data_IF_623038516342
#
_entry.id   IF_623038516342
#
_cell.length_a   1.000
_cell.length_b   1.000
_cell.length_c   1.000
_cell.angle_alpha   90.00
_cell.angle_beta   90.00
_cell.angle_gamma   90.00
#
_symmetry.space_group_name_H-M   'P 1'
#
loop_
_entity.id
_entity.type
_entity.pdbx_description
1 polymer ?
#
# COMPACT_ATOMS: atom_id res chain seq x y z
N UNK A 1 17.54 -23.65 -21.25
CA UNK A 1 18.65 -23.78 -19.77
C UNK A 1 18.24 -24.06 -18.67
N UNK A 2 19.17 -24.99 -17.95
CA UNK A 2 18.83 -25.79 -16.82
C UNK A 2 18.97 -25.27 -15.72
N UNK A 3 17.91 -25.18 -14.63
CA UNK A 3 17.60 -24.34 -13.68
C UNK A 3 18.79 -24.53 -13.02
N UNK A 4 19.19 -25.42 -12.48
CA UNK A 4 20.43 -25.86 -11.56
C UNK A 4 21.85 -25.70 -11.90
N UNK A 5 22.03 -24.95 -13.43
CA UNK A 5 22.97 -24.14 -13.70
C UNK A 5 22.71 -22.90 -13.34
N UNK A 6 21.57 -22.30 -13.67
CA UNK A 6 20.99 -20.87 -13.24
C UNK A 6 21.09 -20.60 -11.68
N UNK A 7 20.65 -21.60 -10.64
CA UNK A 7 21.05 -21.29 -9.49
C UNK A 7 22.25 -21.13 -8.93
N UNK A 8 22.71 -22.28 -9.66
CA UNK A 8 24.07 -22.06 -9.34
C UNK A 8 25.14 -20.88 -9.47
N UNK A 9 25.10 -19.83 -10.63
CA UNK A 9 25.29 -18.78 -10.77
C UNK A 9 24.81 -17.84 -10.04
N UNK A 10 23.38 -17.07 -9.15
CA UNK A 10 23.14 -16.85 -8.54
C UNK A 10 24.01 -17.11 -7.21
N UNK A 11 24.28 -18.19 -6.64
CA UNK A 11 25.00 -19.07 -5.30
C UNK A 11 26.38 -18.31 -5.49
N UNK A 12 26.75 -18.59 -6.63
CA UNK A 12 28.53 -17.94 -6.72
C UNK A 12 28.57 -16.60 -7.01
N UNK A 13 27.77 -15.41 -7.31
CA UNK A 13 27.92 -14.36 -7.94
C UNK A 13 28.08 -14.38 -9.36
N UNK A 14 27.94 -15.36 -10.29
CA UNK A 14 28.28 -15.30 -11.26
C UNK A 14 27.05 -14.38 -12.15
N UNK A 15 27.52 -13.28 -12.97
CA UNK A 15 26.54 -12.51 -14.01
C UNK A 15 25.28 -13.36 -14.84
N UNK A 16 24.36 -13.04 -14.00
CA UNK A 16 23.24 -13.76 -15.09
C UNK A 16 23.05 -12.83 -16.33
N UNK A 17 22.70 -13.23 -17.24
CA UNK A 17 22.49 -12.32 -18.13
C UNK A 17 20.55 -12.62 -18.58
N UNK A 18 20.39 -11.30 -19.20
CA UNK A 18 18.86 -11.13 -19.39
C UNK A 18 17.87 -12.40 -19.76
N UNK A 19 18.21 -13.35 -21.06
CA UNK A 19 17.36 -14.40 -21.34
C UNK A 19 17.57 -15.41 -20.12
N UNK A 20 18.41 -16.08 -19.45
CA UNK A 20 18.88 -16.61 -18.23
C UNK A 20 17.02 -16.07 -17.03
N UNK A 21 16.88 -15.22 -17.05
CA UNK A 21 16.40 -14.54 -16.11
C UNK A 21 14.72 -14.47 -16.62
N UNK A 22 14.50 -14.22 -17.79
CA UNK A 22 13.44 -14.23 -18.57
C UNK A 22 12.75 -16.05 -18.68
N UNK A 23 13.77 -16.61 -18.65
CA UNK A 23 13.23 -17.95 -19.24
C UNK A 23 13.17 -18.54 -17.57
N UNK A 24 13.76 -17.86 -16.74
CA UNK A 24 13.23 -18.42 -15.46
C UNK A 24 12.09 -17.81 -15.03
N UNK A 25 11.63 -16.77 -15.01
CA UNK A 25 10.54 -16.14 -14.79
C UNK A 25 9.65 -16.71 -15.50
N UNK A 26 9.66 -16.81 -17.03
CA UNK A 26 8.50 -17.56 -17.79
C UNK A 26 8.23 -19.17 -16.50
N UNK A 27 9.30 -19.73 -16.39
CA UNK A 27 9.15 -21.02 -15.34
C UNK A 27 8.33 -20.60 -14.58
N UNK A 28 8.68 -19.65 -13.53
CA UNK A 28 7.96 -19.10 -12.38
C UNK A 28 6.29 -19.35 -12.90
N UNK A 29 6.21 -18.80 -13.96
CA UNK A 29 4.49 -18.43 -14.45
C UNK A 29 3.64 -20.08 -14.70
N UNK A 30 4.51 -20.45 -15.77
CA UNK A 30 4.06 -21.59 -15.91
C UNK A 30 4.21 -23.12 -15.57
N UNK A 31 4.85 -23.06 -13.98
CA UNK A 31 4.96 -24.30 -13.40
C UNK A 31 6.51 -24.70 -13.35
N UNK A 32 7.20 -24.77 -14.59
CA UNK A 32 8.19 -25.69 -15.07
C UNK A 32 9.06 -25.32 -14.16
N UNK A 33 9.57 -24.11 -13.51
CA UNK A 33 9.78 -23.90 -12.19
C UNK A 33 9.55 -24.64 -10.89
N UNK A 34 9.88 -25.68 -10.43
CA UNK A 34 9.66 -26.41 -9.45
C UNK A 34 9.29 -24.98 -7.62
N UNK A 35 8.83 -25.37 -7.02
CA UNK A 35 9.15 -24.38 -5.56
C UNK A 35 9.92 -24.27 -4.94
N UNK A 36 10.82 -26.00 -4.76
CA UNK A 36 12.14 -26.01 -4.50
C UNK A 36 13.11 -25.28 -5.51
N UNK A 37 12.98 -25.47 -6.39
CA UNK A 37 14.26 -24.18 -7.48
C UNK A 37 13.84 -22.67 -7.16
N UNK A 38 12.60 -22.56 -6.98
CA UNK A 38 12.02 -20.75 -6.52
C UNK A 38 12.70 -20.41 -5.40
N UNK A 39 12.25 -21.38 -4.19
CA UNK A 39 12.94 -21.27 -2.96
C UNK A 39 14.10 -21.13 -2.53
N UNK A 40 14.90 -21.80 -4.03
CA UNK A 40 16.39 -22.00 -3.59
C UNK A 40 17.07 -20.41 -4.22
N UNK A 41 16.22 -19.94 -5.03
CA UNK A 41 16.43 -18.92 -6.39
C UNK A 41 16.64 -17.71 -4.83
N UNK A 42 15.09 -17.36 -4.45
CA UNK A 42 15.29 -16.90 -3.38
C UNK A 42 16.11 -16.62 -2.45
N UNK A 43 16.69 -17.75 -1.50
CA UNK A 43 17.23 -17.75 -0.68
C UNK A 43 19.18 -17.30 -1.15
N UNK A 44 19.03 -17.94 -2.04
CA UNK A 44 20.69 -16.97 -2.77
C UNK A 44 20.54 -15.90 -3.20
N UNK A 45 19.42 -15.35 -3.46
CA UNK A 45 19.15 -14.21 -3.73
C UNK A 45 19.24 -13.05 -2.27
N UNK A 46 18.68 -13.85 -1.22
CA UNK A 46 18.91 -13.50 -0.15
C UNK A 46 20.22 -13.10 0.82
N UNK A 47 20.89 -14.20 0.04
CA UNK A 47 22.20 -14.27 1.11
C UNK A 47 23.28 -13.60 -0.11
N UNK A 48 23.30 -13.24 -1.54
CA UNK A 48 24.37 -12.90 -2.13
C UNK A 48 23.58 -11.46 -3.20
N UNK A 49 22.38 -11.12 -3.34
CA UNK A 49 21.66 -9.68 -3.81
C UNK A 49 21.89 -9.96 -5.51
N UNK A 50 21.63 -9.06 -6.17
CA UNK A 50 21.42 -8.86 -7.56
C UNK A 50 22.24 -7.71 -7.55
N UNK A 51 22.86 -7.75 -9.05
CA UNK A 51 23.02 -6.34 -9.34
C UNK A 51 21.75 -5.33 -10.03
N UNK A 52 22.66 -4.22 -10.20
CA UNK A 52 21.39 -3.37 -10.70
C UNK A 52 20.59 -3.69 -11.62
N UNK A 53 21.54 -4.13 -12.62
CA UNK A 53 20.57 -4.25 -14.38
C UNK A 53 19.87 -6.07 -14.02
N UNK A 54 20.61 -7.12 -13.08
CA UNK A 54 19.68 -7.68 -12.67
C UNK A 54 18.15 -7.67 -12.02
N UNK A 55 18.56 -6.82 -11.47
CA UNK A 55 16.96 -6.42 -10.53
C UNK A 55 16.12 -5.65 -11.63
N UNK A 56 16.92 -4.95 -12.83
CA UNK A 56 15.57 -4.64 -14.07
C UNK A 56 15.10 -5.89 -14.47
N UNK A 57 16.10 -6.69 -14.67
CA UNK A 57 16.14 -7.40 -15.44
C UNK A 57 14.77 -8.52 -15.31
N UNK A 58 15.13 -8.89 -14.22
CA UNK A 58 13.64 -9.65 -13.06
C UNK A 58 12.89 -8.82 -13.00
N UNK A 59 12.73 -7.96 -12.59
CA UNK A 59 11.55 -6.72 -12.58
C UNK A 59 10.77 -6.95 -14.00
N UNK A 60 11.24 -6.38 -15.17
CA UNK A 60 10.90 -6.77 -16.34
C UNK A 60 10.40 -7.92 -16.64
N UNK A 61 11.27 -9.48 -16.77
CA UNK A 61 10.69 -10.30 -17.18
C UNK A 61 9.85 -10.74 -15.89
N UNK A 62 9.16 -10.65 -14.85
CA UNK A 62 8.43 -11.23 -13.93
C UNK A 62 7.23 -10.16 -14.32
N UNK A 63 7.12 -8.68 -14.74
CA UNK A 63 6.45 -8.11 -15.60
C UNK A 63 5.69 -8.90 -16.82
N UNK A 64 6.36 -9.04 -17.69
CA UNK A 64 6.13 -9.49 -19.00
C UNK A 64 5.66 -10.85 -18.92
N UNK A 65 5.33 -11.94 -17.41
CA UNK A 65 4.61 -12.70 -17.84
C UNK A 65 3.80 -12.86 -17.27
N UNK A 66 3.06 -11.62 -17.42
CA UNK A 66 1.67 -11.41 -17.56
C UNK A 66 1.36 -10.23 -18.59
N UNK A 67 0.05 -9.61 -17.86
CA UNK A 67 -1.00 -8.50 -19.37
C UNK A 67 0.03 -7.15 -18.59
N UNK A 68 0.47 -6.44 -19.92
CA UNK A 68 1.18 -4.91 -19.22
C UNK A 68 0.02 -4.47 -20.40
N UNK A 69 -0.61 -3.27 -19.40
CA UNK A 69 -1.37 -2.47 -20.11
C UNK A 69 -1.06 -1.55 -21.13
N UNK A 70 -1.34 -0.85 -22.16
CA UNK A 70 -1.34 0.26 -22.76
C UNK A 70 -2.77 1.11 -22.34
N UNK A 71 -2.11 2.19 -22.74
CA UNK A 71 -3.36 3.09 -22.61
C UNK A 71 -3.55 4.17 -23.12
N UNK A 72 -4.55 4.88 -24.18
CA UNK A 72 -4.80 5.83 -25.21
C UNK A 72 -5.62 6.72 -24.76
N UNK A 73 -5.59 7.55 -23.90
CA UNK A 73 -5.64 8.07 -22.65
C UNK A 73 -4.94 9.62 -22.84
N UNK A 74 -5.71 10.62 -23.09
CA UNK A 74 -5.71 12.60 -23.49
C UNK A 74 -4.83 12.83 -21.95
N UNK A 75 -4.60 11.99 -21.17
CA UNK A 75 -3.55 12.77 -20.02
C UNK A 75 -2.61 11.68 -19.64
N UNK A 76 -1.58 11.65 -18.98
CA UNK A 76 -0.59 10.91 -18.52
C UNK A 76 -0.73 10.21 -17.57
N UNK A 77 -0.68 8.78 -17.31
CA UNK A 77 -0.96 7.61 -16.66
C UNK A 77 -0.04 7.42 -15.30
N UNK A 78 -0.44 7.60 -14.06
CA UNK A 78 0.71 7.95 -12.95
C UNK A 78 0.43 7.23 -12.24
N UNK A 79 0.99 6.89 -10.96
CA UNK A 79 0.83 6.22 -9.94
C UNK A 79 1.72 6.54 -8.89
N UNK A 80 0.99 6.19 -7.33
CA UNK A 80 1.91 6.60 -6.25
C UNK A 80 1.89 4.63 -5.64
N UNK A 81 2.64 4.93 -5.17
CA UNK A 81 3.26 3.27 -4.26
C UNK A 81 3.59 3.36 -3.10
N UNK A 82 3.46 2.77 -1.82
CA UNK A 82 3.70 3.05 -0.36
C UNK A 82 4.06 2.19 -0.07
N UNK A 83 5.61 1.55 0.69
CA UNK A 83 5.53 0.78 1.38
C UNK A 83 5.29 0.09 2.75
N UNK A 84 3.79 0.94 2.65
CA UNK A 84 2.70 0.41 4.07
C UNK A 84 3.11 1.00 5.06
N UNK A 85 1.95 1.51 5.98
CA UNK A 85 2.29 1.83 7.34
C UNK A 85 0.84 2.14 8.10
N UNK A 86 0.98 1.83 9.28
CA UNK A 86 -0.12 2.29 10.30
C UNK A 86 -1.12 3.04 10.03
N UNK A 87 -2.13 3.50 9.79
CA UNK A 87 -2.96 4.28 9.26
C UNK A 87 -2.07 5.39 7.83
N UNK A 88 -1.68 4.68 6.67
CA UNK A 88 -1.35 4.74 5.62
C UNK A 88 -2.63 5.23 4.51
N UNK A 89 -3.32 6.25 4.56
CA UNK A 89 -4.64 6.46 3.81
C UNK A 89 -4.57 7.61 2.66
N UNK A 90 -2.94 7.69 2.50
CA UNK A 90 -3.00 8.67 1.69
C UNK A 90 -3.99 7.82 0.05
N UNK A 91 -3.65 6.77 -0.26
CA UNK A 91 -4.13 6.55 -1.65
C UNK A 91 -5.68 6.97 -1.79
N UNK A 92 -6.29 7.00 -0.97
CA UNK A 92 -7.59 6.96 -0.61
C UNK A 92 -7.97 8.63 -1.05
N UNK A 93 -6.62 9.58 -1.05
CA UNK A 93 -7.04 11.15 -0.98
C UNK A 93 -6.29 11.34 -2.25
N UNK A 94 -5.07 10.87 -2.54
CA UNK A 94 -3.80 11.09 -3.87
C UNK A 94 -4.63 10.65 -5.30
N UNK A 95 -5.04 9.72 -5.22
CA UNK A 95 -5.62 8.75 -6.62
C UNK A 95 -7.09 10.01 -6.77
N UNK A 96 -7.73 10.41 -6.43
CA UNK A 96 -8.90 11.74 -6.72
C UNK A 96 -8.64 12.77 -7.07
N UNK A 97 -7.31 13.14 -6.23
CA UNK A 97 -6.85 14.41 -6.42
C UNK A 97 -5.72 14.84 -7.76
N UNK A 98 -5.39 13.50 -8.35
CA UNK A 98 -4.18 13.55 -9.52
C UNK A 98 -5.47 13.91 -10.58
N UNK A 99 -6.57 12.71 -10.46
CA UNK A 99 -7.68 12.41 -11.83
C UNK A 99 -8.12 14.09 -11.87
N UNK A 100 -8.30 14.52 -10.65
CA UNK A 100 -8.95 15.67 -10.92
C UNK A 100 -7.81 16.77 -11.55
N UNK A 101 -6.84 17.03 -11.40
CA UNK A 101 -5.53 17.80 -12.07
C UNK A 101 -5.57 17.24 -13.46
N UNK A 102 -6.09 16.09 -14.25
CA UNK A 102 -6.35 15.61 -15.62
C UNK A 102 -5.23 14.33 -15.66
N UNK A 103 -4.49 13.65 -14.85
CA UNK A 103 -4.47 12.76 -15.04
C UNK A 103 -5.00 11.74 -14.77
N UNK A 104 -4.44 10.05 -15.24
CA UNK A 104 -5.21 8.94 -15.00
C UNK A 104 -4.74 7.65 -13.94
N UNK A 105 -4.71 7.59 -13.11
CA UNK A 105 -4.58 6.88 -11.44
C UNK A 105 -4.99 5.56 -11.89
N UNK A 106 -4.44 4.49 -12.45
CA UNK A 106 -4.36 3.19 -12.62
C UNK A 106 -4.55 2.41 -11.21
N UNK A 107 -4.84 2.49 -9.86
CA UNK A 107 -3.79 2.55 -9.08
C UNK A 107 -4.20 1.01 -8.31
N UNK A 108 -3.15 0.13 -8.94
CA UNK A 108 -2.78 -1.44 -8.54
C UNK A 108 -2.33 -1.62 -7.35
N UNK A 109 -3.49 -1.85 -5.84
CA UNK A 109 -2.93 -1.66 -4.38
C UNK A 109 -3.05 -3.43 -4.33
N UNK A 110 -2.62 -3.20 -2.57
CA UNK A 110 -2.75 -4.82 -1.83
C UNK A 110 -3.39 -4.56 -0.77
N UNK A 111 -3.55 -5.77 -0.27
CA UNK A 111 -3.74 -5.64 1.36
C UNK A 111 -2.85 -5.29 2.19
N UNK A 112 -3.36 -5.05 3.38
CA UNK A 112 -2.71 -5.27 4.76
C UNK A 112 -1.45 -6.15 5.13
N UNK A 113 -0.66 -5.97 5.34
CA UNK A 113 0.45 -7.61 5.52
C UNK A 113 0.73 -6.99 7.10
N UNK A 114 0.92 -8.02 8.17
CA UNK A 114 1.37 -7.78 9.18
C UNK A 114 0.34 -7.16 10.38
N UNK A 115 0.75 -6.21 10.43
CA UNK A 115 -0.08 -5.35 11.41
C UNK A 115 -0.13 -4.08 10.64
N UNK A 116 -0.18 -3.73 9.09
CA UNK A 116 -0.45 -2.64 8.33
C UNK A 116 -1.76 -2.84 8.09
N UNK A 117 -3.00 -1.91 7.56
CA UNK A 117 -3.83 -2.05 6.97
C UNK A 117 -3.82 -2.07 5.25
N UNK A 118 -4.18 -2.75 5.14
CA UNK A 118 -4.39 -2.34 3.36
C UNK A 118 -5.18 -1.16 2.67
N UNK A 119 -4.78 -0.85 1.74
CA UNK A 119 -6.04 0.02 0.85
C UNK A 119 -7.07 -0.88 0.34
N UNK A 120 -6.93 -1.76 -0.22
CA UNK A 120 -8.13 -2.96 -0.07
C UNK A 120 -9.04 -2.92 0.48
N UNK A 121 -8.72 -3.58 2.00
CA UNK A 121 -8.97 -3.76 3.22
C UNK A 121 -10.01 -2.62 3.48
N UNK A 122 -9.68 -1.22 3.56
CA UNK A 122 -10.30 0.27 3.37
C UNK A 122 -11.59 0.38 2.94
N UNK A 123 -11.20 0.18 1.40
CA UNK A 123 -12.08 0.71 0.42
C UNK A 123 -13.12 -0.97 0.57
N UNK A 124 -12.88 -1.83 1.20
CA UNK A 124 -13.99 -3.14 1.48
C UNK A 124 -14.83 -2.69 2.25
N UNK A 125 -14.23 -1.52 3.10
CA UNK A 125 -15.29 -1.16 4.27
C UNK A 125 -16.97 -0.56 3.82
N UNK A 126 -16.63 -0.28 2.42
CA UNK A 126 -17.57 0.34 1.68
C UNK A 126 -18.73 -0.36 1.26
N UNK A 127 -20.07 -0.47 1.73
CA UNK A 127 -20.50 -1.38 1.05
C UNK A 127 -20.71 -1.65 -0.64
N UNK A 128 -20.75 -3.02 -1.22
CA UNK A 128 -20.98 -3.37 -2.44
C UNK A 128 -19.45 -2.78 -3.45
N UNK A 129 -18.34 -1.89 -2.90
CA UNK A 129 -17.34 -1.95 -3.39
C UNK A 129 -16.43 -3.38 -3.85
N UNK A 130 -16.00 -3.11 -4.86
CA UNK A 130 -15.66 -4.49 -5.70
C UNK A 130 -13.76 -3.83 -6.11
N UNK A 131 -12.82 -4.90 -5.04
CA UNK A 131 -11.63 -4.65 -5.05
C UNK A 131 -11.22 -5.84 -6.07
N UNK A 132 -12.19 -6.59 -6.82
CA UNK A 132 -11.62 -7.36 -7.77
C UNK A 132 -12.59 -7.16 -8.91
N UNK A 133 -12.18 -6.69 -9.87
CA UNK A 133 -12.84 -6.56 -11.09
C UNK A 133 -12.39 -7.41 -12.29
N UNK A 134 -12.76 -7.17 -13.79
CA UNK A 134 -12.07 -7.73 -15.00
C UNK A 134 -11.08 -6.55 -15.45
N UNK A 135 -10.48 -7.10 -16.57
CA UNK A 135 -9.27 -5.71 -17.03
C UNK A 135 -10.17 -4.77 -17.79
N UNK A 136 -11.19 -5.53 -18.47
CA UNK A 136 -11.94 -4.41 -19.30
C UNK A 136 -12.81 -3.63 -18.19
N UNK A 137 -13.43 -3.88 -17.19
CA UNK A 137 -14.17 -2.66 -16.95
C UNK A 137 -13.21 -1.92 -15.47
N UNK A 138 -11.77 -2.59 -15.26
CA UNK A 138 -11.21 -1.88 -14.84
C UNK A 138 -10.53 -0.55 -16.07
N UNK A 139 -10.39 -0.98 -17.60
CA UNK A 139 -9.98 -0.03 -18.26
C UNK A 139 -10.88 1.41 -17.82
N UNK A 140 -12.14 0.39 -18.24
CA UNK A 140 -13.48 1.17 -18.67
C UNK A 140 -13.18 2.45 -17.06
N UNK A 141 -13.34 2.19 -16.10
CA UNK A 141 -13.47 2.70 -15.05
C UNK A 141 -12.31 4.09 -14.75
N UNK A 142 -11.02 3.65 -15.19
CA UNK A 142 -9.78 4.65 -15.22
C UNK A 142 -10.10 5.52 -16.68
N UNK A 143 -10.50 4.80 -17.83
CA UNK A 143 -11.06 5.91 -18.94
C UNK A 143 -12.02 7.03 -18.44
N UNK A 144 -13.25 6.58 -17.99
CA UNK A 144 -14.62 7.32 -17.64
C UNK A 144 -14.53 8.16 -16.54
N UNK A 145 -14.03 7.56 -15.40
CA UNK A 145 -13.48 8.25 -13.97
C UNK A 145 -11.94 8.92 -13.59
N UNK A 146 -11.32 8.91 -14.46
CA UNK A 146 -9.62 9.51 -14.34
C UNK A 146 -8.94 8.23 -13.20
N UNK A 147 -9.15 7.61 -12.63
CA UNK A 147 -9.26 6.63 -11.23
C UNK A 147 -10.04 5.58 -10.79
N UNK A 148 -8.97 4.84 -10.86
CA UNK A 148 -9.53 3.38 -10.20
C UNK A 148 -8.44 2.61 -8.83
N UNK A 149 -8.80 2.23 -8.11
CA UNK A 149 -8.09 1.10 -7.34
C UNK A 149 -8.79 0.08 -6.68
N UNK A 150 -8.00 -0.92 -7.15
CA UNK A 150 -8.60 -2.24 -7.21
C UNK A 150 -6.68 -3.03 -6.96
N UNK A 151 -7.55 -4.39 -6.23
CA UNK A 151 -6.73 -5.25 -6.60
C UNK A 151 -5.83 -6.12 -7.77
N UNK A 152 -4.35 -6.65 -7.40
CA UNK A 152 -3.97 -7.38 -8.91
C UNK A 152 -4.45 -7.92 -9.48
N UNK A 153 -5.53 -7.81 -10.72
CA UNK A 153 -6.30 -9.03 -11.02
C UNK A 153 -5.68 -10.55 -11.64
N UNK A 154 -6.24 -10.94 -12.03
CA UNK A 154 -5.52 -12.15 -12.72
C UNK A 154 -4.82 -11.91 -13.72
N UNK A 155 -3.62 -12.02 -14.11
CA UNK A 155 -2.72 -11.70 -15.27
C UNK A 155 -2.33 -10.78 -14.56
N UNK A 156 -1.62 -10.32 -14.20
CA UNK A 156 -0.80 -9.29 -13.35
C UNK A 156 0.22 -9.56 -12.85
N UNK A 157 2.03 -10.38 -13.59
CA UNK A 157 2.57 -10.38 -13.10
C UNK A 157 2.79 -11.73 -12.43
N UNK A 158 2.24 -12.75 -12.74
CA UNK A 158 1.66 -14.53 -12.51
C UNK A 158 3.18 -15.13 -11.64
N UNK A 159 4.15 -14.56 -12.88
CA UNK A 159 5.69 -15.39 -11.47
C UNK A 159 6.06 -14.33 -10.53
N UNK A 160 5.99 -13.32 -10.48
CA UNK A 160 5.73 -12.77 -8.67
C UNK A 160 4.61 -13.08 -7.75
N UNK A 161 3.32 -13.45 -8.31
CA UNK A 161 2.38 -14.02 -7.61
C UNK A 161 2.93 -15.24 -6.89
N UNK A 162 3.45 -16.21 -7.36
CA UNK A 162 3.70 -17.71 -7.13
C UNK A 162 5.08 -17.03 -6.76
N UNK A 163 6.65 -16.62 -7.12
CA UNK A 163 7.38 -16.22 -6.23
C UNK A 163 7.22 -15.94 -4.56
N UNK A 164 5.91 -14.58 -4.31
CA UNK A 164 6.62 -14.47 -3.38
C UNK A 164 5.56 -14.89 -2.07
N UNK A 165 4.29 -16.71 -2.68
CA UNK A 165 4.12 -16.88 -2.12
C UNK A 165 4.70 -18.04 -0.93
N UNK A 166 5.82 -18.32 -2.27
CA UNK A 166 6.87 -19.57 -1.71
C UNK A 166 7.86 -18.50 -0.75
N UNK A 167 8.28 -17.11 -0.82
CA UNK A 167 9.15 -16.55 -0.17
C UNK A 167 8.47 -15.95 1.61
N UNK A 168 6.83 -15.72 1.15
CA UNK A 168 6.34 -15.98 2.51
C UNK A 168 6.57 -17.21 3.02
N UNK A 169 6.57 -18.34 2.50
CA UNK A 169 6.68 -19.85 3.39
C UNK A 169 8.36 -19.59 3.64
N UNK A 170 9.02 -19.53 3.08
CA UNK A 170 10.77 -19.78 2.78
C UNK A 170 11.38 -18.58 3.95
N UNK A 171 10.58 -17.77 4.33
CA UNK A 171 11.21 -16.89 5.54
C UNK A 171 12.37 -15.57 4.14
N UNK A 172 11.76 -15.31 2.96
CA UNK A 172 12.95 -14.74 2.25
C UNK A 172 12.27 -13.30 1.35
N UNK A 173 11.20 -12.67 2.60
CA UNK A 173 10.43 -11.64 2.12
C UNK A 173 10.82 -10.21 1.91
N UNK A 174 11.71 -10.51 3.01
CA UNK A 174 13.44 -8.97 3.64
C UNK A 174 14.12 -8.67 2.39
N UNK A 175 14.19 -9.27 1.33
CA UNK A 175 15.20 -9.06 0.57
C UNK A 175 14.97 -7.98 -0.29
N UNK A 176 15.76 -7.02 -0.08
CA UNK A 176 15.46 -5.62 -1.05
C UNK A 176 15.53 -5.68 -2.76
N UNK A 177 16.29 -6.54 -3.14
CA UNK A 177 16.01 -7.32 -4.50
C UNK A 177 14.77 -7.56 -5.13
N UNK A 178 14.21 -8.50 -3.96
CA UNK A 178 12.96 -9.38 -4.02
C UNK A 178 11.94 -8.44 -4.21
N UNK A 179 12.02 -7.42 -2.56
CA UNK A 179 10.96 -6.75 -2.43
C UNK A 179 11.05 -5.22 -3.59
N UNK A 180 12.03 -5.16 -3.99
CA UNK A 180 11.68 -4.15 -5.14
C UNK A 180 11.17 -4.64 -6.85
N UNK A 181 11.76 -5.87 -6.93
CA UNK A 181 11.16 -6.69 -8.03
C UNK A 181 9.49 -6.75 -8.47
N UNK A 182 9.30 -7.31 -7.34
CA UNK A 182 8.22 -7.67 -6.80
C UNK A 182 7.04 -6.36 -6.91
N UNK A 183 7.60 -5.30 -6.62
CA UNK A 183 6.56 -4.52 -6.53
C UNK A 183 6.55 -3.40 -7.59
N UNK A 184 7.67 -3.65 -8.61
CA UNK A 184 7.73 -2.51 -9.60
C UNK A 184 6.90 -3.71 -10.65
N UNK A 185 7.53 -5.22 -10.66
CA UNK A 185 7.07 -5.87 -11.86
C UNK A 185 5.26 -5.67 -12.07
N UNK A 186 4.61 -5.40 -10.50
CA UNK A 186 3.07 -5.23 -10.30
C UNK A 186 2.71 -3.78 -11.39
N UNK A 187 3.70 -2.42 -10.60
CA UNK A 187 3.09 -1.52 -10.69
C UNK A 187 3.85 -0.64 -12.51
N UNK A 188 4.92 -1.13 -12.78
CA UNK A 188 5.01 -1.44 -14.29
C UNK A 188 3.82 -1.88 -15.42
N UNK A 189 3.10 -2.74 -15.50
CA UNK A 189 2.37 -3.81 -15.49
C UNK A 189 0.85 -3.18 -15.53
N UNK A 190 0.80 -2.02 -15.12
CA UNK A 190 -0.13 -1.10 -14.93
C UNK A 190 0.11 0.34 -15.95
N UNK A 191 0.75 0.13 -16.68
CA UNK A 191 1.44 0.93 -18.27
C UNK A 191 1.30 1.78 -17.83
N UNK A 192 2.32 2.63 -16.36
CA UNK A 192 2.52 3.67 -15.97
C UNK A 192 3.72 4.59 -16.71
N UNK A 193 3.04 5.87 -16.52
CA UNK A 193 4.19 6.98 -17.50
C UNK A 193 5.09 7.72 -16.28
N UNK A 194 4.79 7.68 -14.99
CA UNK A 194 5.39 7.96 -13.98
C UNK A 194 5.06 7.70 -12.76
N UNK A 195 5.89 7.41 -11.62
CA UNK A 195 5.58 6.92 -10.55
C UNK A 195 5.94 7.70 -9.31
N UNK A 196 5.57 7.99 -8.45
CA UNK A 196 6.10 8.04 -6.89
C UNK A 196 5.95 7.08 -5.53
N UNK A 197 7.20 6.84 -5.30
CA UNK A 197 7.08 6.24 -4.20
C UNK A 197 7.31 6.60 -2.94
N UNK A 198 6.60 6.13 -2.00
CA UNK A 198 6.39 6.63 -0.54
C UNK A 198 6.95 5.41 0.19
N UNK A 199 8.30 5.67 0.44
CA UNK A 199 8.73 4.51 1.28
C UNK A 199 8.58 5.19 2.63
N UNK A 200 7.56 4.39 3.68
CA UNK A 200 7.55 4.75 5.03
C UNK A 200 8.39 4.69 6.03
N UNK A 201 9.18 5.54 6.61
CA UNK A 201 10.17 5.05 8.37
C UNK A 201 9.60 5.36 8.97
N UNK A 202 9.78 4.56 10.58
CA UNK A 202 9.48 4.58 12.03
C UNK A 202 8.54 3.56 12.31
N UNK A 203 8.38 3.36 13.59
CA UNK A 203 7.92 2.18 14.19
C UNK A 203 6.91 2.22 14.00
N UNK A 204 5.84 2.29 13.13
CA UNK A 204 4.62 2.42 12.14
C UNK A 204 4.76 1.68 10.88
N UNK A 205 5.77 1.78 10.37
CA UNK A 205 6.52 1.11 8.75
C UNK A 205 6.96 -0.64 8.99
N UNK A 206 7.31 -1.07 7.59
CA UNK A 206 8.04 -2.43 7.62
C UNK A 206 9.90 -1.74 7.81
N UNK A 207 9.99 -0.27 7.43
CA UNK A 207 11.54 0.04 7.67
C UNK A 207 11.70 0.90 8.23
N UNK A 208 12.17 0.29 10.07
CA UNK A 208 12.36 1.03 11.07
C UNK A 208 13.42 2.18 11.06
N UNK A 209 14.54 2.13 10.19
CA UNK A 209 15.38 2.97 9.98
C UNK A 209 15.66 3.74 8.80
N UNK A 210 16.12 4.60 8.66
CA UNK A 210 16.56 5.88 8.27
C UNK A 210 17.79 5.66 6.97
N UNK A 211 18.37 4.38 7.20
CA UNK A 211 19.34 4.13 6.30
C UNK A 211 19.13 3.15 5.27
N UNK A 212 18.38 1.73 5.92
CA UNK A 212 17.20 0.92 5.19
C UNK A 212 16.39 1.30 4.18
N UNK A 213 15.56 2.33 4.37
CA UNK A 213 14.56 3.32 3.52
C UNK A 213 15.36 3.48 2.67
N UNK A 214 16.26 4.30 2.54
CA UNK A 214 17.18 4.98 1.66
C UNK A 214 17.70 4.17 0.55
N UNK A 215 17.93 2.74 1.67
CA UNK A 215 18.55 1.63 0.65
C UNK A 215 17.45 0.85 -0.34
N UNK A 216 16.60 0.95 -0.06
CA UNK A 216 15.10 0.50 -0.79
C UNK A 216 14.88 1.36 -1.44
N UNK A 217 14.66 2.62 -1.18
CA UNK A 217 14.40 4.35 -1.91
C UNK A 217 15.21 3.98 -3.46
N UNK A 218 16.70 4.16 -3.27
CA UNK A 218 17.07 4.07 -4.10
C UNK A 218 17.12 2.82 -5.13
N UNK A 219 17.20 1.21 -4.39
CA UNK A 219 16.86 0.34 -5.18
C UNK A 219 15.34 0.68 -5.97
N UNK A 220 14.18 0.87 -5.59
CA UNK A 220 13.26 1.13 -6.66
C UNK A 220 13.32 2.35 -7.38
N UNK A 221 13.85 3.52 -7.07
CA UNK A 221 13.82 4.28 -8.06
C UNK A 221 14.77 3.89 -9.27
N UNK A 222 15.79 3.41 -8.88
CA UNK A 222 16.97 3.01 -10.14
C UNK A 222 16.19 1.79 -10.97
N UNK A 223 15.66 1.07 -10.37
CA UNK A 223 14.94 -0.11 -11.14
C UNK A 223 13.88 0.32 -11.88
N UNK A 224 13.12 1.36 -11.14
CA UNK A 224 12.53 1.92 -12.02
C UNK A 224 12.17 2.70 -13.38
N UNK A 225 13.32 3.50 -12.97
CA UNK A 225 13.92 4.50 -14.09
C UNK A 225 14.33 3.53 -15.33
N UNK A 226 15.30 2.52 -14.34
CA UNK A 226 16.19 1.77 -15.53
C UNK A 226 14.70 0.71 -16.64
N UNK A 227 13.85 0.66 -16.34
CA UNK A 227 12.89 -0.09 -16.70
C UNK A 227 11.92 0.77 -17.62
N UNK A 228 11.91 2.32 -17.39
CA UNK A 228 11.38 3.37 -18.53
C UNK A 228 10.51 4.06 -17.96
N UNK A 229 10.07 3.86 -16.71
CA UNK A 229 9.26 4.64 -15.63
C UNK A 229 9.80 5.79 -15.04
N UNK A 230 9.23 6.68 -14.99
CA UNK A 230 10.16 7.97 -14.74
C UNK A 230 9.77 7.83 -12.91
N UNK A 231 10.51 7.80 -12.01
CA UNK A 231 9.87 7.93 -10.81
C UNK A 231 11.09 8.28 -10.08
N UNK A 232 10.08 9.17 -8.54
CA UNK A 232 11.09 9.41 -7.38
C UNK A 232 10.21 8.95 -6.61
N UNK A 233 11.13 9.02 -5.23
CA UNK A 233 11.04 9.04 -4.08
C UNK A 233 10.79 9.67 -3.08
N UNK A 234 9.37 9.38 -2.15
CA UNK A 234 10.11 10.49 -0.68
C UNK A 234 10.04 9.37 0.39
N UNK A 235 10.94 9.53 1.68
CA UNK A 235 10.55 9.06 2.57
C UNK A 235 9.83 9.82 3.57
N UNK A 236 9.08 9.25 4.05
CA UNK A 236 7.80 9.85 4.86
C UNK A 236 8.16 9.48 6.39
N UNK A 237 8.22 10.06 7.22
CA UNK A 237 7.80 9.56 9.40
C UNK A 237 6.39 9.03 8.73
N UNK A 238 6.55 7.53 9.75
CA UNK A 238 5.58 6.43 10.07
C UNK A 238 5.53 5.98 11.57
N UNK A 239 6.57 7.12 12.03
CA UNK A 239 6.32 7.17 13.79
C UNK A 239 4.95 7.35 14.34
N UNK A 240 4.03 7.83 13.69
CA UNK A 240 2.47 8.44 14.12
C UNK A 240 1.92 8.02 12.89
N UNK A 241 0.82 7.72 12.99
CA UNK A 241 -0.71 7.78 11.74
C UNK A 241 -0.68 8.93 11.16
N UNK A 242 -1.24 8.95 9.89
CA UNK A 242 -1.18 9.59 9.13
C UNK A 242 -2.04 10.85 9.37
N UNK A 243 -3.78 10.51 9.80
CA UNK A 243 -4.55 10.53 10.40
C UNK A 243 -5.26 10.47 12.11
N UNK A 244 -6.00 11.69 12.21
CA UNK A 244 -6.39 11.14 13.73
C UNK A 244 -6.89 9.69 13.96
N UNK A 245 -6.88 9.00 13.45
CA UNK A 245 -7.63 7.80 13.55
C UNK A 245 -6.73 6.30 12.40
N UNK A 246 -7.02 5.30 12.87
CA UNK A 246 -6.53 3.73 12.03
C UNK A 246 -7.57 3.05 12.23
N UNK A 247 -7.73 2.28 11.10
CA UNK A 247 -8.47 1.11 10.85
C UNK A 247 -9.62 1.62 9.66
N UNK A 248 -10.20 0.25 9.11
CA UNK A 248 -10.44 0.08 7.70
C UNK A 248 -11.61 1.22 7.36
N UNK A 249 -12.87 1.38 8.43
CA UNK A 249 -13.62 2.03 7.94
C UNK A 249 -13.51 3.64 8.48
N UNK A 250 -12.14 4.07 9.52
CA UNK A 250 -11.99 5.33 10.33
C UNK A 250 -11.49 6.27 9.22
N UNK A 251 -10.21 5.09 8.59
CA UNK A 251 -9.19 5.41 7.67
C UNK A 251 -9.86 6.29 6.47
N UNK A 252 -11.14 5.60 5.90
CA UNK A 252 -12.00 6.19 4.77
C UNK A 252 -12.77 7.48 4.96
N UNK A 253 -13.15 7.60 6.69
CA UNK A 253 -13.68 8.49 7.10
C UNK A 253 -12.98 10.21 7.00
N UNK A 254 -11.57 9.69 7.81
CA UNK A 254 -10.35 10.65 7.46
C UNK A 254 -10.15 11.01 6.11
N UNK A 255 -10.13 10.15 5.34
CA UNK A 255 -10.03 10.56 3.66
C UNK A 255 -11.08 11.40 3.23
N UNK A 256 -12.10 10.91 3.61
CA UNK A 256 -12.91 11.86 3.36
C UNK A 256 -13.75 12.78 4.00
N UNK A 257 -12.79 13.01 4.71
CA UNK A 257 -12.66 14.55 5.93
C UNK A 257 -11.87 15.83 4.66
N UNK A 258 -10.62 14.95 4.40
CA UNK A 258 -9.93 15.42 3.63
C UNK A 258 -10.38 16.21 2.23
N UNK A 259 -10.89 15.00 1.50
CA UNK A 259 -11.37 15.02 0.18
C UNK A 259 -12.69 16.38 0.12
N UNK A 260 -13.49 16.15 1.36
CA UNK A 260 -14.11 17.69 1.73
C UNK A 260 -13.71 18.85 1.90
N UNK A 261 -11.95 19.17 2.44
CA UNK A 261 -11.96 20.28 2.62
C UNK A 261 -12.04 20.83 4.08
N UNK A 262 -12.06 19.35 4.78
CA UNK A 262 -12.41 19.75 5.95
C UNK A 262 -11.20 19.55 7.19
N UNK A 263 -10.93 20.59 8.53
CA UNK A 263 -9.89 20.44 9.21
C UNK A 263 -9.83 18.89 10.06
N UNK A 264 -8.36 18.94 10.40
CA UNK A 264 -8.56 18.00 11.28
C UNK A 264 -7.27 16.86 11.01
N UNK A 265 -6.96 16.90 9.52
CA UNK A 265 -5.81 15.82 9.26
C UNK A 265 -4.89 16.37 8.37
N UNK A 266 -4.40 17.42 8.79
CA UNK A 266 -3.24 18.27 8.48
C UNK A 266 -2.20 17.24 8.00
N UNK A 267 -1.60 16.29 8.97
CA UNK A 267 -0.46 15.49 8.37
C UNK A 267 -0.84 15.09 7.19
N UNK A 268 -1.46 13.92 7.14
CA UNK A 268 -2.26 13.41 6.02
C UNK A 268 -2.32 14.04 4.65
N UNK A 269 -2.91 15.31 4.75
CA UNK A 269 -3.27 16.30 3.67
C UNK A 269 -2.11 16.84 3.34
N UNK A 270 -0.76 16.86 3.97
CA UNK A 270 0.72 17.86 4.13
C UNK A 270 1.20 16.35 2.87
N UNK A 271 1.50 15.15 3.55
CA UNK A 271 2.18 14.19 3.28
C UNK A 271 1.26 13.88 1.75
N UNK A 272 0.52 13.98 1.55
CA UNK A 272 -0.71 13.66 0.29
C UNK A 272 0.04 14.84 -0.62
N UNK A 273 -0.06 16.11 -0.55
CA UNK A 273 0.21 17.05 -1.32
C UNK A 273 1.75 16.92 -1.76
N UNK A 274 2.96 17.10 -0.54
CA UNK A 274 3.90 16.44 -1.01
C UNK A 274 4.44 15.36 -2.30
N UNK A 275 3.35 14.08 -1.95
CA UNK A 275 3.62 13.18 -2.69
C UNK A 275 2.87 13.46 -4.51
N UNK A 276 2.35 14.45 -4.16
CA UNK A 276 1.16 14.55 -5.36
C UNK A 276 1.79 15.44 -5.94
N UNK A 277 2.48 16.63 -5.76
CA UNK A 277 3.42 17.59 -6.22
C UNK A 277 4.13 17.33 -6.71
N UNK A 278 5.37 16.48 -6.15
CA UNK A 278 5.78 15.66 -6.34
C UNK A 278 6.05 15.00 -7.83
N UNK A 279 5.07 13.68 -7.66
CA UNK A 279 4.29 13.11 -8.77
C UNK A 279 4.20 13.72 -10.19
N UNK A 280 2.82 15.07 -10.17
CA UNK A 280 2.74 15.81 -11.22
C UNK A 280 4.15 16.41 -11.29
N UNK A 281 4.92 16.48 -11.34
CA UNK A 281 5.96 17.61 -11.49
C UNK A 281 7.35 16.53 -12.39
N UNK A 282 7.36 14.94 -11.65
CA UNK A 282 7.83 13.69 -12.21
C UNK A 282 6.79 13.50 -13.80
N UNK A 283 5.71 13.67 -13.71
CA UNK A 283 4.78 13.36 -15.13
C UNK A 283 5.31 14.27 -16.13
N UNK A 284 6.11 15.56 -15.41
CA UNK A 284 6.12 16.64 -16.61
C UNK A 284 4.54 17.41 -16.54
N UNK A 285 3.58 17.28 -15.66
CA UNK A 285 2.16 18.07 -16.09
C UNK A 285 2.49 19.67 -15.34
N UNK A 286 3.42 19.79 -14.70
CA UNK A 286 3.99 20.72 -14.20
C UNK A 286 5.63 20.96 -14.17
N UNK A 287 6.09 22.42 -13.93
CA UNK A 287 7.58 22.44 -14.10
C UNK A 287 7.90 22.59 -12.37
N UNK A 288 7.34 23.30 -11.85
CA UNK A 288 7.43 23.30 -10.06
C UNK A 288 6.32 22.80 -9.33
N UNK A 289 6.74 22.37 -8.17
CA UNK A 289 6.38 21.66 -7.22
C UNK A 289 5.26 22.41 -6.54
N UNK A 290 5.39 23.96 -6.51
CA UNK A 290 4.56 24.85 -5.89
C UNK A 290 3.13 25.36 -6.69
N UNK A 291 3.85 25.10 -8.23
CA UNK A 291 2.52 25.20 -9.06
C UNK A 291 1.29 24.20 -8.94
N UNK A 292 1.98 22.70 -9.03
CA UNK A 292 1.56 21.48 -8.32
C UNK A 292 0.40 21.16 -7.23
N UNK A 293 1.19 22.00 -5.91
CA UNK A 293 0.67 21.73 -4.90
C UNK A 293 -0.73 22.59 -5.11
N UNK A 294 -0.56 23.85 -5.65
CA UNK A 294 -1.60 24.66 -5.42
C UNK A 294 -2.79 24.46 -5.89
N UNK A 295 -2.19 22.99 -7.50
CA UNK A 295 -3.25 22.97 -8.33
C UNK A 295 -3.64 21.84 -7.58
N UNK A 296 -3.37 20.95 -6.43
CA UNK A 296 -3.97 19.95 -6.02
C UNK A 296 -4.78 20.54 -4.93
N UNK A 297 -4.42 21.55 -4.25
CA UNK A 297 -5.42 22.42 -3.31
C UNK A 297 -6.17 22.70 -4.03
N UNK A 298 -6.35 23.52 -5.06
CA UNK A 298 -7.81 23.64 -5.74
C UNK A 298 -8.91 22.85 -6.00
N UNK A 299 -8.42 21.32 -6.37
CA UNK A 299 -9.50 20.14 -6.31
C UNK A 299 -9.84 19.90 -5.11
N UNK A 300 -9.77 20.22 -4.21
CA UNK A 300 -10.12 20.13 -2.57
C UNK A 300 -11.22 20.99 -2.35
N UNK A 301 -10.77 22.56 -2.84
CA UNK A 301 -11.55 23.38 -2.63
C UNK A 301 -12.57 23.76 -3.37
N UNK A 302 -12.83 23.48 -4.51
CA UNK A 302 -13.58 22.88 -5.60
C UNK A 302 -14.47 21.97 -5.23
N UNK A 303 -14.12 20.90 -4.45
CA UNK A 303 -14.68 19.32 -4.35
C UNK A 303 -14.92 18.68 -5.14
N UNK A 304 -13.96 18.65 -6.29
CA UNK A 304 -13.33 18.15 -7.87
C UNK A 304 -13.13 16.71 -6.92
N UNK A 305 -12.10 16.62 -6.13
CA UNK A 305 -11.34 15.48 -5.89
C UNK A 305 -12.76 14.83 -5.15
N UNK A 306 -13.54 15.49 -4.12
CA UNK A 306 -14.64 14.44 -3.92
C UNK A 306 -15.71 14.17 -4.57
N UNK A 307 -15.82 14.59 -5.72
CA UNK A 307 -17.04 14.09 -6.71
C UNK A 307 -16.56 12.72 -7.63
N UNK A 308 -15.04 13.00 -7.69
CA UNK A 308 -14.05 11.76 -8.47
C UNK A 308 -14.51 11.03 -7.68
N UNK A 309 -13.74 10.96 -6.15
CA UNK A 309 -13.67 9.88 -5.29
C UNK A 309 -15.17 9.05 -5.37
N UNK A 310 -16.50 10.20 -5.43
CA UNK A 310 -17.73 9.38 -5.50
C UNK A 310 -17.89 8.66 -6.76
N UNK A 311 -17.51 8.84 -7.77
CA UNK A 311 -18.06 8.33 -9.19
C UNK A 311 -16.63 7.47 -9.05
N UNK A 312 -16.11 6.90 -8.48
CA UNK A 312 -15.00 5.84 -8.47
C UNK A 312 -15.57 4.88 -7.75
N UNK A 313 -16.13 4.96 -6.88
CA UNK A 313 -17.23 4.63 -5.65
C UNK A 313 -18.21 4.03 -6.27
N UNK A 314 -19.06 4.69 -7.08
CA UNK A 314 -19.92 4.11 -7.82
C UNK A 314 -20.09 3.35 -8.80
N UNK A 315 -18.48 3.35 -9.68
CA UNK A 315 -18.34 2.89 -10.82
C UNK A 315 -18.01 1.42 -10.38
N UNK A 316 -17.45 0.88 -9.32
CA UNK A 316 -16.65 0.11 -8.36
C UNK A 316 -18.12 -0.60 -7.52
N UNK A 317 -18.99 -0.31 -7.60
CA UNK A 317 -20.31 -1.06 -7.60
C UNK A 317 -20.58 -0.39 -5.59
N UNK A 318 -19.90 0.20 -5.63
CA UNK A 318 -20.66 1.33 -4.20
C UNK A 318 -21.36 2.13 -4.20
N UNK A 319 -22.62 2.92 -3.17
CA UNK A 319 -23.69 3.54 -3.00
C UNK A 319 -23.05 4.91 -4.47
N UNK A 320 -23.79 5.24 -4.92
CA UNK A 320 -23.74 6.15 -5.52
C UNK A 320 -23.71 7.82 -4.95
N UNK A 321 -24.32 7.08 -3.74
CA UNK A 321 -24.36 8.84 -3.00
C UNK A 321 -23.38 8.62 -1.32
N UNK A 322 -22.27 7.88 -1.57
CA UNK A 322 -21.56 7.48 -0.90
C UNK A 322 -20.81 8.63 0.21
N UNK A 323 -20.76 9.88 -0.88
CA UNK A 323 -19.63 10.86 -0.44
C UNK A 323 -20.23 11.29 0.67
N UNK A 324 -21.89 11.80 0.28
CA UNK A 324 -22.80 12.70 0.90
C UNK A 324 -23.13 12.32 2.14
N UNK A 325 -23.41 10.75 2.18
CA UNK A 325 -24.22 10.01 2.81
C UNK A 325 -22.78 8.71 3.63
N UNK A 326 -22.06 9.03 3.72
CA UNK A 326 -21.07 8.06 3.88
C UNK A 326 -21.30 7.41 5.78
N UNK A 327 -21.88 8.18 6.66
CA UNK A 327 -22.05 7.84 7.72
C UNK A 327 -23.21 7.11 7.89
N UNK A 328 -23.65 7.08 6.88
CA UNK A 328 -25.13 5.69 6.92
C UNK A 328 -24.64 4.27 6.68
N UNK A 329 -23.30 4.59 5.49
CA UNK A 329 -23.11 3.32 4.93
C UNK A 329 -21.64 3.06 5.43
N UNK A 330 -21.51 3.56 6.17
CA UNK A 330 -19.80 2.87 6.50
C UNK A 330 -19.90 1.91 8.37
N UNK A 331 -19.59 1.35 8.92
CA UNK A 331 -19.13 0.81 9.65
C UNK A 331 -19.01 1.23 11.10
N UNK A 332 -19.92 1.52 11.92
CA UNK A 332 -20.06 1.63 13.43
C UNK A 332 -19.58 0.44 14.28
N UNK A 333 -18.78 0.94 15.31
CA UNK A 333 -18.20 0.05 16.12
C UNK A 333 -20.06 -0.55 17.07
N UNK A 334 -19.96 -1.45 17.62
CA UNK A 334 -21.15 -1.42 18.40
C UNK A 334 -20.39 -1.40 19.95
N UNK A 335 -19.09 -2.00 20.53
CA UNK A 335 -18.88 -1.55 21.46
C UNK A 335 -17.79 -0.19 21.27
N UNK A 336 -17.64 0.56 22.09
CA UNK A 336 -15.84 1.77 21.74
C UNK A 336 -15.86 1.87 23.14
N UNK A 337 -14.65 1.61 23.58
CA UNK A 337 -14.15 1.99 25.07
C UNK A 337 -13.21 3.20 25.21
N UNK A 338 -13.40 4.18 25.90
CA UNK A 338 -12.38 5.04 25.95
C UNK A 338 -11.06 4.51 26.79
N UNK A 339 -9.71 5.21 25.95
CA UNK A 339 -8.44 4.67 26.93
C UNK A 339 -7.93 5.67 27.00
N UNK A 340 -7.47 6.12 28.35
CA UNK A 340 -6.21 6.90 29.08
C UNK A 340 -5.38 6.80 29.33
N UNK A 341 -4.06 7.39 28.49
CA UNK A 341 -2.74 6.66 29.12
C UNK A 341 -2.28 7.90 30.07
N UNK A 342 -1.69 7.34 30.68
CA UNK A 342 -0.88 8.50 31.77
C UNK A 342 0.84 9.21 31.59
N UNK A 343 1.21 8.56 30.91
CA UNK A 343 3.36 8.93 29.94
C UNK A 343 3.21 8.51 28.88
N UNK A 344 4.48 9.07 28.61
CA UNK A 344 5.00 9.33 26.90
C UNK A 344 6.12 8.68 26.97
N UNK A 345 5.90 7.82 26.07
CA UNK A 345 7.18 6.49 25.67
C UNK A 345 7.35 6.75 24.15
N UNK A 346 8.23 6.77 23.47
CA UNK A 346 8.80 7.00 22.44
C UNK A 346 8.57 6.12 21.31
N UNK A 347 8.32 4.86 22.10
CA UNK A 347 8.80 3.35 21.16
C UNK A 347 7.45 3.38 20.82
N UNK A 348 7.14 3.63 19.30
CA UNK A 348 6.78 2.49 18.46
C UNK A 348 5.06 2.73 19.00
N UNK A 349 4.59 2.79 17.78
CA UNK A 349 2.79 2.44 17.34
C UNK A 349 1.97 3.78 17.71
N UNK A 350 2.49 4.68 17.79
CA UNK A 350 1.22 6.07 17.98
C UNK A 350 0.57 6.07 16.98
N UNK A 351 -0.71 5.29 17.64
CA UNK A 351 -2.20 5.59 16.61
C UNK A 351 -2.57 6.36 18.12
N UNK A 352 -3.34 7.55 18.14
CA UNK A 352 -4.56 7.91 19.04
C UNK A 352 -6.14 7.14 18.53
N UNK A 353 -5.76 5.31 18.24
CA UNK A 353 -6.67 4.69 17.57
C UNK A 353 -7.54 4.17 18.14
N UNK A 354 -8.95 4.43 18.40
CA UNK A 354 -9.80 3.48 19.20
C UNK A 354 -9.17 2.35 18.16
N UNK A 355 -9.15 1.25 18.97
CA UNK A 355 -9.14 -0.20 18.61
C UNK A 355 -10.84 -0.45 18.77
N UNK A 356 -11.37 -0.77 17.89
CA UNK A 356 -12.66 -1.04 16.98
C UNK A 356 -12.40 -3.00 17.94
N UNK A 357 -12.81 -3.49 18.89
CA UNK A 357 -12.79 -4.43 18.96
C UNK A 357 -14.01 -5.32 19.06
N UNK A 358 -14.51 -5.96 17.76
CA UNK A 358 -16.26 -6.37 17.82
C UNK A 358 -15.22 -7.82 18.22
N UNK A 359 -15.86 -7.96 19.77
CA UNK A 359 -16.22 -8.89 20.85
C UNK A 359 -17.51 -8.72 21.34
N UNK A 360 -17.28 -10.39 21.49
CA UNK A 360 -18.90 -10.51 22.10
C UNK A 360 -18.43 -10.40 23.86
N UNK A 361 -17.28 -10.45 24.17
CA UNK A 361 -17.03 -9.70 25.68
C UNK A 361 -16.98 -8.88 26.27
N UNK A 362 -17.81 -8.90 27.56
CA UNK A 362 -18.35 -7.53 28.16
C UNK A 362 -17.27 -7.16 29.13
N UNK A 363 -16.92 -5.91 28.84
CA UNK A 363 -16.32 -4.80 29.69
C UNK A 363 -14.52 -5.17 29.62
N UNK A 364 -13.54 -5.03 28.93
CA UNK A 364 -12.57 -4.88 29.44
C UNK A 364 -11.95 -3.40 29.74
N UNK A 365 -11.29 -2.67 30.67
CA UNK A 365 -10.59 -1.42 30.95
C UNK A 365 -9.29 -2.12 30.58
N UNK A 366 -8.85 -1.43 30.19
CA UNK A 366 -6.91 -1.51 29.97
C UNK A 366 -6.90 -0.22 30.52
N UNK A 367 -5.88 -0.36 31.32
CA UNK A 367 -4.99 0.62 31.97
C UNK A 367 -3.52 0.83 31.33
N UNK A 368 -3.08 1.69 31.08
CA UNK A 368 -1.43 1.87 30.82
C UNK A 368 -1.63 3.53 30.99
N UNK A 369 -0.29 3.07 31.54
CA UNK A 369 0.00 4.78 31.74
C UNK A 369 1.09 5.89 30.55
N UNK A 370 0.76 4.79 30.07
CA UNK A 370 1.42 5.37 28.29
C UNK A 370 0.28 6.22 27.24
N UNK A 371 0.28 7.45 26.83
CA UNK A 371 -0.96 7.61 26.46
C UNK A 371 -0.59 6.95 24.39
N UNK A 372 0.60 6.59 24.20
CA UNK A 372 0.36 5.58 22.91
C UNK A 372 0.74 3.97 22.98
N UNK A 373 0.08 3.49 24.21
CA UNK A 373 0.02 2.58 24.31
C UNK A 373 -0.91 1.77 23.27
N UNK A 374 -0.77 1.25 22.18
CA UNK A 374 -1.75 0.47 21.20
C UNK A 374 -1.62 -1.26 21.38
N UNK A 375 -2.80 -1.31 21.76
CA UNK A 375 -3.77 -2.79 21.82
C UNK A 375 -3.69 -3.53 19.96
N UNK A 376 -3.20 -3.98 19.86
CA UNK A 376 -3.63 -4.58 18.83
C UNK A 376 -4.42 -6.48 19.16
N UNK A 377 -5.64 -6.08 18.66
CA UNK A 377 -6.41 -6.77 18.83
C UNK A 377 -7.00 -7.71 17.78
N UNK A 378 -6.81 -9.17 16.78
CA UNK A 378 -7.55 -9.54 16.07
C UNK A 378 -9.01 -10.55 16.71
N UNK A 379 -9.69 -10.46 16.62
CA UNK A 379 -10.73 -11.42 16.74
C UNK A 379 -11.26 -12.42 15.47
N UNK A 380 -10.37 -13.82 15.93
CA UNK A 380 -10.41 -15.03 15.22
C UNK A 380 -11.14 -15.92 15.78
N UNK A 381 -12.19 -16.59 15.04
CA UNK A 381 -12.72 -17.75 15.39
C UNK A 381 -12.91 -18.48 16.52
N UNK A 382 -13.18 -17.96 17.83
CA UNK A 382 -13.06 -18.33 18.79
C UNK A 382 -12.55 -17.48 20.26
N UNK A 383 -12.02 -16.46 19.88
CA UNK A 383 -11.74 -14.92 20.93
C UNK A 383 -10.53 -14.59 20.56
N UNK A 384 -10.92 -12.99 20.92
CA UNK A 384 -9.62 -11.80 21.34
C UNK A 384 -8.45 -12.47 21.48
N UNK A 385 -7.30 -12.04 20.31
CA UNK A 385 -5.77 -13.21 20.66
C UNK A 385 -5.29 -11.53 19.99
N UNK A 386 -4.28 -10.98 21.19
CA UNK A 386 -3.60 -9.51 21.42
C UNK A 386 -2.29 -10.09 20.56
N UNK A 387 -2.54 -9.39 19.68
CA UNK A 387 -0.90 -9.76 18.79
C UNK A 387 0.22 -8.90 19.23
N UNK A 388 0.10 -7.63 20.00
CA UNK A 388 1.36 -7.08 20.29
C UNK A 388 0.76 -5.97 21.76
N UNK A 389 1.90 -5.80 22.52
CA UNK A 389 1.57 -4.89 23.25
C UNK A 389 3.32 -4.35 23.92
N UNK A 390 2.74 -2.44 23.71
CA UNK A 390 3.72 -1.60 23.80
C UNK A 390 3.35 -0.98 24.90
N UNK A 391 4.25 -0.79 26.28
CA UNK A 391 4.02 -0.88 27.81
C UNK A 391 3.56 -1.83 28.35
N UNK A 392 3.85 -1.46 29.68
CA UNK A 392 3.12 -2.51 31.14
C UNK A 392 1.51 -1.85 30.71
N UNK A 393 0.63 -2.72 30.16
CA UNK A 393 -0.50 -2.98 30.44
C UNK A 393 -0.95 -3.82 31.46
N UNK A 394 -2.01 -3.25 32.04
CA UNK A 394 -2.73 -4.12 33.40
C UNK A 394 -4.12 -4.32 32.63
N UNK A 395 -4.51 -5.60 32.24
CA UNK A 395 -5.73 -6.36 32.10
C UNK A 395 -6.81 -6.22 33.22
N UNK A 396 -7.73 -5.53 33.35
CA UNK A 396 -8.72 -5.25 35.10
C UNK A 396 -10.16 -6.27 34.11
N UNK A 397 -10.37 -6.90 34.46
CA UNK A 397 -11.29 -7.72 34.41
C UNK A 397 -12.58 -7.06 35.31
N UNK A 398 -13.94 -6.33 35.06
CA UNK A 398 -14.43 -6.04 35.90
C UNK A 398 -15.81 -7.10 36.03
N UNK A 399 -15.14 -7.62 37.20
CA UNK A 399 -16.75 -8.74 37.23
C UNK A 399 -18.03 -7.83 37.25
N UNK A 400 -18.78 -7.65 37.38
CA UNK A 400 -20.23 -7.32 37.39
C UNK A 400 -20.06 -8.15 38.72
N UNK A 401 -20.61 -7.27 39.67
CA UNK A 401 -20.66 -7.45 41.05
C UNK A 401 -22.31 -8.25 41.26
N UNK A 402 -22.68 -9.58 41.51
CA UNK A 402 -23.65 -10.99 41.61
C UNK A 402 -24.58 -10.03 42.25
N UNK A 403 -25.81 -9.79 41.94
CA UNK A 403 -26.97 -9.63 42.82
C UNK A 403 -27.34 -10.54 43.09
#
# INVERSE_FOLDING_TARGET
MSISVFLAKVREQVPLNKSEIEEFSAGLADGSVSDAQAAAFAMAVCLQGLSEQERVDLTLAMRDTGNVRNWDLSGPVIDKHSTGGIGDNVSLVLAPMLAACGAYVPMVSGRGLGHTGGTLDKLESIPGYRTQVSGDEFEQVVADVGCAIVGAGEGIAPADKRLYTIRDLTGTVESVDLITSSILSKKLAAGLEALVLDVKVGSGAFMQNMEEARELARSLVSVANGAGCRTSALLTDMNHSLASSAGNALEVRSALAVLKNQPGEERLLEVTLALGSNLLVTAGMFSEEDQARESLEKTLSSAKAAEIFGRMISALGGPCNFVEKSNEYLPVAENVFDFHSGSFSLASLESNSLCLVKSPLSEFHLKSDDPFAVLFAVTTNGGLKIIGLLGEIELVQKTKPSI
#
